data_IF_909027757821
#
_entry.id   IF_909027757821
#
_cell.length_a   1.000
_cell.length_b   1.000
_cell.length_c   1.000
_cell.angle_alpha   90.00
_cell.angle_beta   90.00
_cell.angle_gamma   90.00
#
_symmetry.space_group_name_H-M   'P 1'
#
loop_
_entity.id
_entity.type
_entity.pdbx_description
1 polymer ?
#
# COMPACT_ATOMS: atom_id res chain seq x y z
N UNK A 1 -28.16 12.86 -11.02
CA UNK A 1 -26.80 13.29 -11.92
C UNK A 1 -26.48 11.60 -12.71
N UNK A 2 -26.15 11.83 -13.87
CA UNK A 2 -26.02 10.95 -14.96
C UNK A 2 -24.32 10.66 -15.51
N UNK A 3 -23.71 10.13 -15.47
CA UNK A 3 -22.16 9.64 -16.05
C UNK A 3 -22.69 9.26 -17.40
N UNK A 4 -21.54 9.66 -17.99
CA UNK A 4 -21.23 8.79 -19.63
C UNK A 4 -20.72 7.43 -19.68
N UNK A 5 -20.17 7.11 -18.27
CA UNK A 5 -19.49 6.06 -17.85
C UNK A 5 -19.28 5.71 -16.23
N UNK A 6 -20.44 4.44 -16.19
CA UNK A 6 -20.17 4.47 -14.66
C UNK A 6 -19.28 3.79 -13.61
N UNK A 7 -18.53 3.04 -14.69
CA UNK A 7 -17.35 2.02 -14.64
C UNK A 7 -16.57 3.57 -13.93
N UNK A 8 -16.20 4.47 -14.20
CA UNK A 8 -14.96 5.35 -14.03
C UNK A 8 -15.58 6.84 -13.60
N UNK A 9 -16.54 7.15 -13.82
CA UNK A 9 -17.40 8.14 -12.75
C UNK A 9 -18.76 8.14 -11.54
N UNK A 10 -19.17 7.98 -10.51
CA UNK A 10 -20.29 7.87 -9.99
C UNK A 10 -20.38 9.31 -9.57
N UNK A 11 -21.59 10.16 -9.73
CA UNK A 11 -21.79 11.52 -9.22
C UNK A 11 -23.28 11.35 -8.22
N UNK A 12 -23.14 11.90 -7.27
CA UNK A 12 -23.93 12.12 -5.89
C UNK A 12 -24.65 13.56 -5.76
N UNK A 13 -25.69 14.13 -5.83
CA UNK A 13 -26.20 15.64 -5.26
C UNK A 13 -26.38 15.35 -3.77
N UNK A 14 -25.60 16.04 -2.79
CA UNK A 14 -25.67 16.31 -1.84
C UNK A 14 -26.07 17.64 -1.23
N UNK A 15 -26.85 18.20 -1.97
CA UNK A 15 -27.55 19.02 -1.77
C UNK A 15 -28.73 19.27 -0.86
N UNK A 16 -29.51 20.29 -0.12
CA UNK A 16 -30.45 20.25 0.67
C UNK A 16 -31.74 20.86 0.22
N UNK A 17 -31.64 21.66 -1.53
CA UNK A 17 -32.05 22.30 -2.09
C UNK A 17 -33.51 21.66 -3.17
N UNK A 18 -34.89 21.85 -3.14
CA UNK A 18 -36.03 21.06 -3.34
C UNK A 18 -36.37 21.34 -5.00
N UNK A 19 -35.05 22.06 -5.40
CA UNK A 19 -34.94 22.21 -7.50
C UNK A 19 -33.63 22.27 -7.43
N UNK A 20 -33.03 20.80 -7.65
CA UNK A 20 -31.55 20.96 -8.40
C UNK A 20 -31.70 21.74 -9.85
N UNK A 21 -30.67 22.99 -9.84
CA UNK A 21 -30.41 23.89 -11.03
C UNK A 21 -29.45 23.09 -11.72
N UNK A 22 -30.08 22.61 -13.21
CA UNK A 22 -29.53 21.73 -14.14
C UNK A 22 -28.83 21.93 -14.57
N UNK A 23 -27.74 22.25 -13.44
CA UNK A 23 -25.73 22.17 -13.83
C UNK A 23 -25.18 20.95 -14.70
N UNK A 24 -25.09 21.16 -15.71
CA UNK A 24 -23.86 19.92 -16.58
C UNK A 24 -22.53 20.14 -15.82
N UNK A 25 -22.00 19.21 -15.34
CA UNK A 25 -20.41 19.59 -15.25
C UNK A 25 -19.84 18.62 -16.26
N UNK A 26 -18.87 19.08 -16.60
CA UNK A 26 -17.81 18.10 -17.31
C UNK A 26 -16.48 17.75 -16.78
N UNK A 27 -16.32 16.36 -16.70
CA UNK A 27 -15.48 15.72 -15.79
C UNK A 27 -14.91 15.13 -16.30
N UNK A 28 -13.22 15.18 -16.96
CA UNK A 28 -12.27 14.63 -17.37
C UNK A 28 -11.20 13.75 -16.45
N UNK A 29 -11.10 12.64 -16.52
CA UNK A 29 -10.43 11.89 -15.13
C UNK A 29 -9.06 11.59 -15.98
N UNK A 30 -8.13 12.27 -15.33
CA UNK A 30 -6.56 11.96 -16.41
C UNK A 30 -6.23 10.93 -15.36
N UNK A 31 -6.26 10.73 -14.51
CA UNK A 31 -5.63 9.86 -13.80
C UNK A 31 -6.38 9.49 -11.96
N UNK A 32 -6.23 8.65 -11.85
CA UNK A 32 -6.86 8.09 -11.15
C UNK A 32 -5.45 7.64 -9.67
N UNK A 33 -6.08 8.31 -8.34
CA UNK A 33 -5.23 8.14 -7.30
C UNK A 33 -4.27 6.70 -7.38
N UNK A 34 -3.34 6.36 -6.56
CA UNK A 34 -2.44 4.76 -6.24
C UNK A 34 -2.22 4.82 -4.98
N UNK A 35 -2.12 3.64 -4.61
CA UNK A 35 -1.80 3.50 -3.42
C UNK A 35 0.06 3.08 -3.50
N UNK A 36 0.78 3.21 -2.42
CA UNK A 36 2.04 2.85 -2.21
C UNK A 36 2.14 1.17 -2.28
N UNK A 37 3.28 0.86 -3.08
CA UNK A 37 3.50 -0.63 -3.46
C UNK A 37 5.10 -0.59 -2.28
N UNK A 38 5.22 -1.74 -1.84
CA UNK A 38 6.42 -2.10 -1.45
C UNK A 38 6.19 -3.96 -2.02
N UNK A 39 7.39 -4.51 -2.85
CA UNK A 39 7.46 -5.63 -3.60
C UNK A 39 8.81 -5.93 -2.96
N UNK A 40 9.12 -7.40 -2.23
CA UNK A 40 10.14 -7.90 -1.92
C UNK A 40 10.75 -8.73 -2.48
N UNK A 41 11.60 -9.62 -2.64
CA UNK A 41 12.71 -10.47 -3.01
C UNK A 41 11.66 -11.55 -3.09
N UNK A 42 11.88 -12.33 -4.33
CA UNK A 42 11.69 -13.59 -4.56
C UNK A 42 12.53 -14.51 -3.92
N UNK A 43 11.92 -15.52 -2.90
CA UNK A 43 12.94 -16.29 -2.67
C UNK A 43 12.23 -17.77 -2.55
N UNK A 44 12.97 -18.65 -2.93
CA UNK A 44 12.37 -20.06 -2.76
C UNK A 44 11.90 -20.55 -1.96
N UNK A 45 10.58 -21.28 -1.64
CA UNK A 45 9.53 -21.35 -0.89
C UNK A 45 10.36 -22.50 0.43
N UNK A 46 10.78 -23.52 0.06
CA UNK A 46 11.59 -24.70 0.52
C UNK A 46 12.80 -24.32 1.59
N UNK A 47 13.34 -23.45 0.83
CA UNK A 47 14.70 -22.74 1.56
C UNK A 47 14.51 -22.33 3.14
N UNK A 48 15.70 -22.22 3.89
CA UNK A 48 15.90 -22.57 5.35
C UNK A 48 16.96 -20.85 5.49
N UNK A 49 16.86 -20.11 4.93
CA UNK A 49 17.72 -18.81 5.00
C UNK A 49 17.71 -17.79 6.08
N UNK A 50 16.72 -17.65 7.08
CA UNK A 50 16.48 -16.89 8.16
C UNK A 50 17.34 -17.76 9.21
N UNK A 51 17.90 -17.32 10.10
CA UNK A 51 19.14 -17.74 11.55
C UNK A 51 17.50 -17.94 12.52
N UNK A 52 17.53 -18.83 13.09
CA UNK A 52 16.48 -18.77 14.46
C UNK A 52 16.69 -17.54 15.44
N UNK A 53 15.82 -17.49 15.53
CA UNK A 53 15.80 -16.35 16.32
C UNK A 53 14.56 -14.87 16.72
N UNK A 54 14.30 -14.05 17.70
CA UNK A 54 13.95 -13.21 17.36
C UNK A 54 13.98 -11.69 16.26
N UNK A 55 13.06 -11.48 15.42
CA UNK A 55 13.22 -10.09 14.77
C UNK A 55 12.33 -9.01 14.90
N UNK A 56 12.62 -7.73 14.63
CA UNK A 56 11.84 -6.73 14.50
C UNK A 56 12.39 -5.42 13.55
N UNK A 57 11.16 -4.84 13.41
CA UNK A 57 11.15 -3.96 12.01
C UNK A 57 10.07 -2.72 12.49
N UNK A 58 10.75 -1.56 12.25
CA UNK A 58 10.20 -0.26 12.29
C UNK A 58 9.58 -0.20 11.33
N UNK A 59 7.99 0.01 11.53
CA UNK A 59 7.19 0.75 10.39
C UNK A 59 6.91 1.88 10.98
N UNK A 60 7.19 2.91 9.97
CA UNK A 60 6.78 4.48 10.09
C UNK A 60 5.96 4.59 8.74
N UNK A 61 4.19 4.88 9.48
CA UNK A 61 4.05 5.95 8.70
C UNK A 61 4.00 7.88 8.71
N UNK A 62 2.87 8.37 8.41
CA UNK A 62 3.32 9.75 8.15
C UNK A 62 2.83 10.37 9.82
N UNK A 63 1.90 9.32 10.12
CA UNK A 63 1.38 9.51 11.65
C UNK A 63 1.53 9.40 12.53
N UNK A 64 2.40 7.67 12.45
CA UNK A 64 2.41 6.53 13.62
C UNK A 64 3.84 5.79 12.99
N UNK A 65 4.55 5.71 14.91
CA UNK A 65 5.55 4.56 14.24
C UNK A 65 5.32 3.24 15.15
N UNK A 66 5.04 1.97 14.64
CA UNK A 66 5.00 0.65 14.59
C UNK A 66 6.23 -0.14 15.14
N UNK A 67 6.53 -0.87 15.54
CA UNK A 67 7.44 -1.71 16.13
C UNK A 67 6.54 -3.40 15.47
N UNK A 68 7.26 -4.10 15.11
CA UNK A 68 6.68 -5.41 14.46
C UNK A 68 8.01 -6.63 14.41
N UNK A 69 7.63 -7.33 15.66
CA UNK A 69 8.36 -8.54 16.92
C UNK A 69 7.81 -9.60 15.92
N UNK A 70 8.13 -10.79 15.54
CA UNK A 70 7.96 -12.19 15.72
C UNK A 70 9.53 -13.10 15.49
N UNK A 71 9.66 -14.55 15.76
CA UNK A 71 10.08 -15.25 15.75
C UNK A 71 10.30 -16.12 15.09
N UNK A 72 11.59 -16.93 14.36
CA UNK A 72 11.81 -17.76 13.35
C UNK A 72 12.33 -19.25 14.26
N UNK A 73 11.79 -19.99 14.25
CA UNK A 73 12.22 -21.24 14.78
C UNK A 73 13.29 -21.93 13.50
N UNK A 74 13.69 -23.16 13.75
CA UNK A 74 15.03 -23.98 13.04
C UNK A 74 14.22 -24.58 12.13
N UNK A 75 12.96 -24.99 11.93
CA UNK A 75 12.12 -25.76 10.75
C UNK A 75 11.14 -24.57 9.83
N UNK A 76 11.73 -22.97 10.36
CA UNK A 76 10.92 -22.10 9.49
C UNK A 76 11.63 -22.40 8.17
N UNK A 77 10.77 -22.58 7.25
CA UNK A 77 11.07 -21.98 6.02
C UNK A 77 11.08 -20.83 4.98
N UNK A 78 11.74 -20.40 4.13
CA UNK A 78 11.66 -19.26 3.69
C UNK A 78 9.66 -18.60 3.57
N UNK A 79 8.81 -19.90 2.90
CA UNK A 79 7.66 -19.59 3.33
C UNK A 79 7.05 -19.31 4.54
N UNK A 80 7.23 -20.15 5.51
CA UNK A 80 6.95 -19.94 6.86
C UNK A 80 6.99 -18.43 7.53
N UNK A 81 8.10 -17.76 6.93
CA UNK A 81 8.47 -16.05 7.97
C UNK A 81 7.82 -15.50 7.02
N UNK A 82 7.76 -15.45 5.52
CA UNK A 82 7.21 -14.44 4.49
C UNK A 82 5.61 -14.73 5.53
N UNK A 83 4.95 -15.90 5.56
CA UNK A 83 3.39 -16.22 5.71
C UNK A 83 3.63 -15.31 7.32
N UNK A 84 4.29 -15.67 8.06
CA UNK A 84 4.37 -15.31 9.73
C UNK A 84 4.41 -13.58 9.74
N UNK A 85 5.31 -12.83 8.77
CA UNK A 85 4.98 -11.47 8.70
C UNK A 85 3.96 -10.85 8.22
N UNK A 86 3.21 -12.07 7.30
CA UNK A 86 2.00 -11.42 6.26
C UNK A 86 0.58 -11.51 7.42
N UNK A 87 1.02 -12.18 8.05
CA UNK A 87 -0.33 -12.25 8.85
C UNK A 87 -0.09 -11.58 10.26
N UNK A 88 1.00 -11.35 10.48
CA UNK A 88 1.39 -10.26 11.57
C UNK A 88 0.88 -8.61 10.71
N UNK A 89 1.24 -8.08 9.99
CA UNK A 89 0.21 -6.97 9.43
C UNK A 89 -0.72 -6.97 8.87
N UNK A 90 -1.04 -8.00 8.06
CA UNK A 90 -2.63 -8.32 8.06
C UNK A 90 -3.31 -7.57 9.41
N UNK A 91 -3.22 -8.73 10.29
CA UNK A 91 -3.76 -8.68 11.77
C UNK A 91 -3.28 -7.09 12.37
N UNK A 92 -2.23 -6.45 12.48
CA UNK A 92 -2.17 -5.34 12.73
C UNK A 92 -2.90 -3.98 12.40
N UNK A 93 -3.81 -4.60 11.62
CA UNK A 93 -5.02 -3.08 11.16
C UNK A 93 -4.74 -1.72 10.97
N UNK A 94 -2.90 -1.33 10.47
CA UNK A 94 -2.31 0.13 11.07
C UNK A 94 -2.72 0.16 9.21
N UNK A 95 -3.34 0.18 8.88
CA UNK A 95 -3.80 0.53 7.68
C UNK A 95 -2.51 0.14 6.00
N UNK A 96 -2.29 -1.22 6.45
CA UNK A 96 -1.43 -1.47 5.12
C UNK A 96 -1.85 -3.15 5.21
N UNK A 97 -1.52 -3.54 4.04
CA UNK A 97 -2.36 -5.07 3.72
C UNK A 97 -1.05 -5.73 3.34
N UNK A 98 -0.55 -6.74 3.49
CA UNK A 98 0.20 -7.87 2.90
C UNK A 98 -0.14 -8.91 2.08
N UNK A 99 0.40 -9.30 0.71
CA UNK A 99 -0.16 -10.14 0.14
C UNK A 99 0.98 -11.17 0.09
N UNK A 100 1.09 -12.39 -0.81
CA UNK A 100 1.83 -13.08 -1.31
C UNK A 100 1.92 -13.31 -3.11
N UNK A 101 2.87 -12.88 -3.25
CA UNK A 101 3.18 -12.79 -4.93
C UNK A 101 3.78 -14.21 -5.66
N UNK A 102 3.60 -14.78 -6.04
CA UNK A 102 4.75 -16.07 -6.73
C UNK A 102 4.93 -15.62 -8.31
N UNK A 103 6.07 -16.03 -8.30
CA UNK A 103 6.88 -15.68 -10.62
C UNK A 103 6.70 -16.92 -10.75
N UNK A 104 6.78 -17.30 -11.92
CA UNK A 104 6.62 -18.27 -12.96
C UNK A 104 8.15 -19.12 -12.85
N UNK A 105 8.83 -19.17 -11.93
CA UNK A 105 9.49 -20.23 -11.10
C UNK A 105 9.14 -20.75 -9.60
N UNK A 106 8.04 -20.39 -9.16
CA UNK A 106 7.49 -20.87 -7.62
C UNK A 106 8.12 -20.26 -6.86
N UNK A 107 8.66 -19.23 -6.88
CA UNK A 107 9.50 -17.83 -5.97
C UNK A 107 8.31 -17.19 -5.34
N UNK A 108 8.59 -17.39 -3.87
CA UNK A 108 7.32 -16.42 -3.13
C UNK A 108 8.10 -14.60 -3.07
N UNK A 109 7.51 -13.77 -3.31
CA UNK A 109 7.96 -12.29 -2.40
C UNK A 109 6.30 -12.29 -2.04
N UNK A 110 6.92 -11.50 -0.44
CA UNK A 110 6.20 -10.73 0.06
C UNK A 110 5.53 -9.52 -0.50
N UNK A 111 4.42 -8.84 -0.84
CA UNK A 111 4.10 -7.68 -1.08
C UNK A 111 3.34 -6.33 -0.05
N UNK A 112 3.89 -5.82 0.30
CA UNK A 112 3.41 -4.51 1.54
C UNK A 112 2.54 -3.59 0.22
N UNK A 113 0.70 -3.41 0.50
CA UNK A 113 0.58 -1.93 0.21
C UNK A 113 -0.16 -1.49 1.14
N UNK A 114 -0.43 -0.10 0.62
CA UNK A 114 -0.86 1.05 1.90
C UNK A 114 -2.41 0.87 1.03
N UNK A 115 -3.16 1.01 2.20
CA UNK A 115 -4.68 0.82 2.18
C UNK A 115 -5.21 2.61 1.90
N UNK A 116 -4.61 3.30 1.86
CA UNK A 116 -4.71 4.86 1.57
C UNK A 116 -4.05 4.47 -0.18
N UNK A 117 -4.54 5.68 -0.44
CA UNK A 117 -3.99 6.15 -2.05
C UNK A 117 -3.71 7.61 -2.06
N UNK A 118 -2.99 8.38 -2.98
CA UNK A 118 -2.60 9.71 -2.57
C UNK A 118 -1.45 9.72 -1.73
N UNK A 119 -0.60 10.73 -1.75
CA UNK A 119 0.71 11.22 -0.83
C UNK A 119 0.35 12.67 -1.28
N UNK A 120 0.39 13.28 0.58
CA UNK A 120 0.90 14.71 0.27
C UNK A 120 1.67 15.62 0.07
N UNK A 121 1.90 16.56 -0.53
CA UNK A 121 2.84 17.01 -1.38
C UNK A 121 4.35 17.39 -0.45
N UNK A 122 4.42 16.88 1.07
CA UNK A 122 5.26 17.53 1.48
C UNK A 122 5.91 16.11 2.33
N UNK A 123 5.37 14.97 1.64
CA UNK A 123 5.20 13.37 1.79
C UNK A 123 6.08 12.76 0.88
N UNK A 124 7.05 12.08 1.58
CA UNK A 124 8.12 10.99 0.47
C UNK A 124 7.38 9.86 0.28
N UNK A 125 6.69 9.48 1.34
CA UNK A 125 6.06 7.98 1.50
C UNK A 125 5.06 7.32 2.44
N UNK A 126 4.11 7.15 2.38
CA UNK A 126 2.55 6.50 3.01
C UNK A 126 3.27 5.28 3.87
N UNK A 127 4.29 4.68 3.79
CA UNK A 127 4.98 3.93 4.71
C UNK A 127 6.01 3.42 4.75
N UNK A 128 7.24 3.50 5.70
CA UNK A 128 8.21 3.03 4.93
C UNK A 128 8.82 1.76 6.47
N UNK A 129 9.82 0.99 6.03
CA UNK A 129 10.31 -0.58 6.68
C UNK A 129 11.68 -0.24 6.73
N UNK A 130 11.97 -0.01 8.45
CA UNK A 130 13.33 -0.54 8.76
C UNK A 130 13.94 -1.19 9.64
N UNK A 131 15.15 -2.10 9.85
CA UNK A 131 15.07 -3.06 11.02
C UNK A 131 15.41 -1.89 11.89
N UNK A 132 15.21 -2.92 13.11
CA UNK A 132 16.03 -2.45 13.86
C UNK A 132 17.54 -2.40 14.42
N UNK A 133 18.54 -2.24 14.93
CA UNK A 133 19.65 -1.80 15.31
C UNK A 133 20.43 -3.15 15.88
N UNK A 134 19.63 -4.71 15.31
CA UNK A 134 20.22 -5.85 15.23
C UNK A 134 20.65 -6.36 14.02
N UNK A 135 22.15 -6.91 13.93
CA UNK A 135 22.14 -7.05 12.68
C UNK A 135 21.63 -8.12 11.90
N UNK A 136 20.85 -9.20 13.14
CA UNK A 136 19.61 -9.83 12.43
C UNK A 136 18.81 -9.37 11.55
N UNK A 137 18.18 -8.51 12.27
CA UNK A 137 16.87 -7.76 11.50
C UNK A 137 16.97 -7.28 10.26
N UNK A 138 18.35 -6.46 10.15
CA UNK A 138 18.96 -5.90 8.79
C UNK A 138 19.23 -7.09 7.80
N UNK A 139 20.07 -8.21 7.79
CA UNK A 139 19.99 -9.20 7.05
C UNK A 139 18.85 -9.86 6.82
N UNK A 140 17.52 -9.74 7.85
CA UNK A 140 16.42 -9.97 7.16
C UNK A 140 15.42 -9.21 6.47
N UNK A 141 15.68 -8.19 6.48
CA UNK A 141 15.41 -7.32 5.94
C UNK A 141 15.62 -7.11 4.31
N UNK A 142 16.94 -6.86 4.31
CA UNK A 142 17.76 -7.53 2.81
C UNK A 142 17.45 -8.29 2.44
N UNK A 143 16.97 -9.81 3.17
CA UNK A 143 17.06 -10.82 2.37
C UNK A 143 15.19 -10.84 1.96
N UNK A 144 14.37 -10.28 2.88
CA UNK A 144 12.83 -9.98 2.52
C UNK A 144 12.86 -9.06 1.09
N UNK A 145 13.16 -7.81 1.55
CA UNK A 145 13.34 -7.18 0.35
C UNK A 145 12.05 -5.83 0.64
N UNK A 146 11.30 -6.47 1.55
CA UNK A 146 10.35 -5.37 1.62
C UNK A 146 10.34 -4.19 1.60
N UNK A 147 11.21 -3.51 1.85
CA UNK A 147 11.79 -1.80 2.12
C UNK A 147 11.64 -1.16 0.71
N UNK A 148 11.38 -1.89 -0.14
CA UNK A 148 11.72 -1.72 -1.99
C UNK A 148 10.51 -1.07 -2.14
N UNK A 149 10.34 0.18 -2.69
CA UNK A 149 8.98 1.15 -3.02
C UNK A 149 9.06 0.19 -4.55
N UNK A 150 8.16 -0.16 -5.06
CA UNK A 150 7.92 -0.72 -6.43
C UNK A 150 7.17 0.48 -7.00
N UNK A 151 6.03 0.89 -6.66
CA UNK A 151 5.09 1.66 -6.74
C UNK A 151 4.91 2.66 -5.99
N UNK A 152 5.13 3.95 -6.44
CA UNK A 152 4.86 5.16 -5.07
C UNK A 152 3.56 5.70 -4.82
N UNK A 153 2.67 5.75 -3.98
CA UNK A 153 1.62 6.23 -3.85
C UNK A 153 1.77 7.44 -4.99
N UNK A 154 0.24 7.66 -5.62
CA UNK A 154 -0.13 8.85 -6.48
C UNK A 154 -1.04 9.32 -6.79
N UNK A 155 -1.54 10.88 -6.53
CA UNK A 155 -2.61 11.98 -6.51
C UNK A 155 -3.38 11.37 -7.63
N UNK A 156 -5.08 11.39 -7.64
CA UNK A 156 -5.52 11.60 -8.91
C UNK A 156 -6.17 13.03 -9.31
N UNK A 157 -5.84 13.31 -10.73
CA UNK A 157 -6.14 14.30 -11.37
C UNK A 157 -6.97 14.16 -12.74
N UNK A 158 -8.26 15.35 -12.80
CA UNK A 158 -9.14 15.61 -13.45
C UNK A 158 -9.25 16.94 -13.54
N UNK A 159 -10.10 16.97 -15.18
CA UNK A 159 -10.40 18.32 -15.22
C UNK A 159 -11.99 18.88 -14.82
N UNK A 160 -12.35 19.53 -14.33
CA UNK A 160 -13.85 20.40 -14.01
C UNK A 160 -14.19 21.38 -14.44
N UNK A 161 -15.01 21.20 -15.75
CA UNK A 161 -15.23 22.52 -16.77
C UNK A 161 -13.76 22.91 -17.43
N UNK A 162 -13.30 22.01 -17.80
CA UNK A 162 -11.74 22.40 -18.01
C UNK A 162 -10.64 23.25 -17.30
N UNK A 163 -10.94 22.90 -16.30
CA UNK A 163 -10.01 23.81 -15.15
C UNK A 163 -9.47 21.89 -13.96
N UNK A 164 -8.02 21.80 -14.30
CA UNK A 164 -7.15 20.93 -13.54
C UNK A 164 -7.18 21.10 -12.48
N UNK A 165 -7.52 19.56 -11.42
CA UNK A 165 -7.68 19.64 -10.08
C UNK A 165 -6.94 18.25 -9.53
N UNK A 166 -6.82 18.34 -8.07
CA UNK A 166 -6.13 17.01 -8.14
C UNK A 166 -6.99 16.44 -6.99
N UNK A 167 -6.84 15.18 -6.30
CA UNK A 167 -7.14 14.81 -5.32
C UNK A 167 -6.56 13.38 -4.43
N UNK A 168 -6.22 13.04 -3.42
CA UNK A 168 -6.09 12.36 -2.71
C UNK A 168 -6.25 10.80 -2.66
N UNK A 169 -8.17 11.03 -3.02
CA UNK A 169 -8.77 9.55 -2.87
C UNK A 169 -9.37 9.83 -4.30
N UNK A 170 -10.09 8.75 -4.47
CA UNK A 170 -10.99 8.48 -5.93
C UNK A 170 -12.24 9.08 -5.90
N UNK A 171 -12.72 10.42 -4.68
CA UNK A 171 -13.74 10.55 -4.21
C UNK A 171 -13.58 12.47 -4.09
N UNK A 172 -14.43 13.48 -4.45
CA UNK A 172 -14.04 14.75 -4.75
C UNK A 172 -15.62 15.36 -4.18
N UNK A 173 -15.61 16.12 -3.77
CA UNK A 173 -16.80 17.22 -3.31
C UNK A 173 -16.60 18.14 -4.79
N UNK A 174 -17.63 18.81 -5.20
CA UNK A 174 -17.66 19.75 -6.10
C UNK A 174 -18.59 21.19 -5.70
#
# INVERSE_FOLDING_TARGET
AQSSDEDVVTAEYIGNDATPDTASFHIAVKQLATEQINQGNYLQPDRYQFTPGIYSFDLNTNTNSYEFQFSVDRKDSNADVQQKLMQLINHSKIGLNASMDQNGKGENALVLSSSQTGIADDEDYLFQILPDASPSSMLALKLLGINQIAQEAGNSSFGLNGKDHSSYSYSFMV
#
